data_IF_152258756303
#
_entry.id   IF_152258756303
#
_cell.length_a   1.000
_cell.length_b   1.000
_cell.length_c   1.000
_cell.angle_alpha   90.00
_cell.angle_beta   90.00
_cell.angle_gamma   90.00
#
_symmetry.space_group_name_H-M   'P 1'
#
loop_
_entity.id
_entity.type
_entity.pdbx_description
1 polymer ?
#
# COMPACT_ATOMS: atom_id res chain seq x y z
N UNK A 1 39.59 20.68 -18.79
CA UNK A 1 40.26 21.86 -17.94
C UNK A 1 38.45 22.16 -17.20
N UNK A 2 38.05 21.46 -17.01
CA UNK A 2 36.55 21.53 -16.45
C UNK A 2 36.02 21.26 -14.90
N UNK A 3 37.40 19.95 -14.26
CA UNK A 3 36.72 20.20 -12.67
C UNK A 3 37.37 20.94 -11.62
N UNK A 4 37.75 22.00 -11.91
CA UNK A 4 38.48 23.02 -11.21
C UNK A 4 37.28 24.17 -10.27
N UNK A 5 35.96 23.99 -11.21
CA UNK A 5 35.43 24.88 -10.35
C UNK A 5 34.02 24.62 -9.75
N UNK A 6 33.60 23.35 -9.90
CA UNK A 6 32.96 22.66 -8.75
C UNK A 6 33.35 22.11 -7.05
N UNK A 7 34.50 22.98 -7.23
CA UNK A 7 35.82 22.82 -5.38
C UNK A 7 35.98 24.29 -5.43
N UNK A 8 35.08 25.35 -5.65
CA UNK A 8 35.40 26.75 -5.37
C UNK A 8 34.75 27.20 -3.98
N UNK A 9 35.15 27.45 -3.16
CA UNK A 9 34.84 28.06 -1.94
C UNK A 9 33.51 28.53 -2.21
N UNK A 10 33.01 29.15 -3.31
CA UNK A 10 31.72 30.47 -3.70
C UNK A 10 30.57 29.10 -3.85
N UNK A 11 31.36 28.19 -4.71
CA UNK A 11 30.57 27.10 -5.74
C UNK A 11 30.25 26.14 -3.94
N UNK A 12 30.71 25.81 -3.28
CA UNK A 12 30.62 24.80 -2.36
C UNK A 12 29.64 25.59 -1.04
N UNK A 13 29.49 27.02 -0.91
CA UNK A 13 28.94 27.75 0.02
C UNK A 13 27.40 28.04 -0.85
N UNK A 14 27.16 28.27 -1.67
CA UNK A 14 26.06 28.20 -2.41
C UNK A 14 25.26 26.77 -2.82
N UNK A 15 26.44 25.55 -2.84
CA UNK A 15 25.85 24.35 -2.97
C UNK A 15 25.32 23.83 -1.13
N UNK A 16 26.13 24.07 -0.43
CA UNK A 16 25.84 23.75 0.88
C UNK A 16 24.25 24.80 1.39
N UNK A 17 23.98 26.19 1.13
CA UNK A 17 22.77 26.94 1.26
C UNK A 17 21.83 26.23 0.20
N UNK A 18 22.12 25.95 -0.97
CA UNK A 18 20.79 25.20 -1.59
C UNK A 18 20.67 24.19 -1.41
N UNK A 19 21.18 23.35 -0.20
CA UNK A 19 20.74 22.22 0.45
C UNK A 19 20.60 22.48 1.63
N UNK A 20 20.51 23.07 2.11
CA UNK A 20 19.85 23.96 3.40
C UNK A 20 18.69 24.03 3.49
N UNK A 21 18.40 24.68 2.34
CA UNK A 21 17.00 25.32 2.56
C UNK A 21 15.60 24.13 2.22
N UNK A 22 16.18 22.90 1.28
CA UNK A 22 14.92 21.61 1.84
C UNK A 22 15.03 20.80 2.51
N UNK A 23 16.35 20.61 3.59
CA UNK A 23 16.66 20.31 4.37
C UNK A 23 15.73 20.82 5.69
N UNK A 24 15.99 22.15 5.43
CA UNK A 24 15.59 22.94 6.49
C UNK A 24 13.82 23.27 6.65
N UNK A 25 13.32 22.61 5.78
CA UNK A 25 11.66 22.90 5.26
C UNK A 25 11.07 21.65 5.80
N UNK A 26 11.75 20.65 5.23
CA UNK A 26 11.79 19.37 5.62
C UNK A 26 11.68 18.90 7.08
N UNK A 27 12.46 19.64 7.95
CA UNK A 27 12.87 19.38 9.51
C UNK A 27 11.37 20.36 10.01
N UNK A 28 11.47 21.74 9.34
CA UNK A 28 10.29 22.28 9.95
C UNK A 28 9.02 21.57 9.86
N UNK A 29 8.69 20.82 8.23
CA UNK A 29 7.62 19.81 8.41
C UNK A 29 7.31 18.57 9.82
N UNK A 30 8.52 18.30 10.07
CA UNK A 30 9.06 16.94 10.96
C UNK A 30 8.72 17.93 12.55
N UNK A 31 8.88 18.93 13.10
CA UNK A 31 8.76 19.48 13.91
C UNK A 31 7.46 20.09 13.99
N UNK A 32 6.45 20.26 13.38
CA UNK A 32 5.32 20.72 13.08
C UNK A 32 4.02 19.53 14.34
N UNK A 33 3.55 20.46 14.93
CA UNK A 33 2.68 19.89 15.91
C UNK A 33 1.48 19.00 14.59
N UNK A 34 1.23 17.87 14.78
CA UNK A 34 0.42 17.30 14.18
C UNK A 34 -1.25 17.81 14.01
N UNK A 35 -1.88 17.59 13.24
CA UNK A 35 -3.52 17.89 13.47
C UNK A 35 -4.46 17.09 13.64
N UNK A 36 -4.18 15.85 13.76
CA UNK A 36 -4.75 14.55 14.21
C UNK A 36 -3.77 13.53 14.63
N UNK A 37 -3.89 12.47 15.47
CA UNK A 37 -3.59 11.35 15.80
C UNK A 37 -2.49 10.91 14.47
N UNK A 38 -1.15 10.80 15.74
CA UNK A 38 -0.19 9.93 14.64
C UNK A 38 0.49 9.06 15.71
N UNK A 39 0.51 7.82 15.34
CA UNK A 39 1.42 6.86 15.80
C UNK A 39 2.68 7.07 15.12
N UNK A 40 3.63 6.93 15.73
CA UNK A 40 4.94 7.19 15.37
C UNK A 40 5.91 6.24 16.19
N UNK A 41 7.16 5.32 14.77
CA UNK A 41 7.23 4.36 15.49
C UNK A 41 8.53 4.03 14.89
N UNK A 42 9.36 3.72 15.38
CA UNK A 42 11.12 3.75 15.21
C UNK A 42 11.38 2.31 14.18
N UNK A 43 12.39 2.25 13.27
CA UNK A 43 12.60 0.80 12.23
C UNK A 43 13.73 1.31 11.90
N UNK A 44 14.39 0.22 10.98
CA UNK A 44 15.79 -0.70 10.91
C UNK A 44 15.48 0.31 9.40
N UNK A 45 14.44 0.72 8.61
CA UNK A 45 14.06 0.61 7.32
C UNK A 45 14.20 2.29 6.92
N UNK A 46 14.57 2.45 5.68
CA UNK A 46 13.85 3.43 5.05
C UNK A 46 12.41 3.30 4.34
N UNK A 47 11.74 2.43 3.97
CA UNK A 47 10.97 2.37 3.00
C UNK A 47 9.44 1.41 3.67
N UNK A 48 8.51 1.52 3.81
CA UNK A 48 7.34 0.29 4.35
C UNK A 48 6.09 1.19 3.52
N UNK A 49 5.67 -0.69 2.95
CA UNK A 49 4.85 -0.14 2.16
C UNK A 49 3.05 -0.48 2.33
N UNK A 50 3.06 -0.84 2.96
CA UNK A 50 1.32 -1.63 3.33
C UNK A 50 1.61 -1.10 4.93
N UNK A 51 0.45 -1.07 5.85
CA UNK A 51 0.35 -1.23 7.40
C UNK A 51 -1.17 -1.84 7.27
N UNK A 52 -1.47 -2.96 8.14
CA UNK A 52 -2.77 -3.44 8.88
C UNK A 52 -2.89 -3.58 10.29
N UNK A 53 -3.96 -2.99 10.62
CA UNK A 53 -4.38 -3.16 12.16
C UNK A 53 -4.69 -4.62 12.41
N UNK A 54 -3.97 -5.08 13.29
CA UNK A 54 -4.15 -6.48 13.92
C UNK A 54 -5.06 -6.51 15.06
N UNK A 55 -6.25 -6.17 14.98
CA UNK A 55 -7.05 -5.85 16.65
C UNK A 55 -7.33 -6.69 17.44
N UNK A 56 -6.61 -8.33 17.09
CA UNK A 56 -6.61 -9.11 18.34
C UNK A 56 -5.68 -9.53 19.24
N UNK A 57 -4.58 -8.84 18.76
CA UNK A 57 -2.91 -8.51 18.93
C UNK A 57 -2.67 -7.47 19.23
N UNK A 58 -3.62 -6.31 19.30
CA UNK A 58 -3.31 -4.85 19.47
C UNK A 58 -2.00 -4.91 18.72
N UNK A 59 -1.75 -4.83 17.47
CA UNK A 59 -0.33 -4.09 16.53
C UNK A 59 -0.69 -4.15 15.64
N UNK A 60 0.33 -2.86 14.68
CA UNK A 60 0.05 -2.83 13.68
C UNK A 60 1.30 -3.73 12.42
N UNK A 61 0.90 -4.65 11.58
CA UNK A 61 1.77 -5.07 10.46
C UNK A 61 1.69 -4.50 9.51
N UNK A 62 3.40 -4.37 9.25
CA UNK A 62 3.92 -3.78 8.11
C UNK A 62 4.57 -4.53 7.31
N UNK A 63 4.65 -3.93 6.07
CA UNK A 63 5.37 -4.47 4.63
C UNK A 63 6.50 -3.86 4.79
N UNK A 64 8.18 -4.73 4.41
CA UNK A 64 9.37 -3.74 4.11
C UNK A 64 8.93 -3.82 2.28
N UNK A 65 9.55 -2.53 1.82
CA UNK A 65 10.07 -2.27 0.67
C UNK A 65 11.15 -3.42 0.20
N UNK A 66 11.80 -3.87 1.37
CA UNK A 66 13.16 -4.47 1.32
C UNK A 66 12.72 -6.25 1.36
N UNK A 67 12.01 -6.53 1.88
CA UNK A 67 11.39 -7.55 2.01
C UNK A 67 11.20 -8.37 3.18
N UNK A 68 10.23 -8.94 3.94
CA UNK A 68 10.23 -8.88 5.22
C UNK A 68 8.69 -8.33 6.07
N UNK A 69 8.27 -8.72 6.74
CA UNK A 69 6.92 -7.92 7.76
C UNK A 69 7.70 -7.33 9.37
N UNK A 70 7.18 -7.04 9.72
CA UNK A 70 7.29 -6.31 11.14
C UNK A 70 6.15 -5.73 11.67
N UNK A 71 5.80 -5.89 13.09
CA UNK A 71 5.20 -5.35 13.84
C UNK A 71 5.13 -4.35 14.54
N UNK A 72 4.10 -3.97 15.18
CA UNK A 72 4.42 -2.85 16.09
C UNK A 72 3.28 -2.53 17.26
N UNK A 73 3.32 -3.05 18.05
CA UNK A 73 2.42 -3.44 19.55
C UNK A 73 1.86 -1.88 20.05
N UNK A 74 0.72 -1.89 19.78
CA UNK A 74 0.28 -0.94 20.23
C UNK A 74 -0.45 -0.81 21.86
N UNK A 75 0.29 -0.16 22.86
CA UNK A 75 -0.10 -0.02 24.56
C UNK A 75 -1.87 -0.38 24.87
N UNK A 76 -1.65 -0.49 26.62
CA UNK A 76 -3.20 0.42 26.46
C UNK A 76 -2.72 1.90 26.85
N UNK A 77 -2.21 2.21 27.57
CA UNK A 77 -1.60 3.61 27.65
C UNK A 77 -1.34 4.17 26.81
N UNK A 78 -1.94 4.81 26.06
CA UNK A 78 -1.87 5.39 24.48
C UNK A 78 -0.52 7.13 24.71
N UNK A 79 0.20 6.88 26.11
CA UNK A 79 1.36 7.80 26.08
C UNK A 79 1.64 7.77 24.75
N UNK A 80 2.26 8.86 24.60
CA UNK A 80 3.08 9.76 23.46
C UNK A 80 4.70 9.39 23.40
N UNK A 81 5.10 7.84 23.60
CA UNK A 81 5.96 6.80 23.11
C UNK A 81 5.82 6.57 21.32
N UNK A 82 7.19 7.04 20.91
CA UNK A 82 7.45 6.47 19.86
C UNK A 82 7.82 4.70 20.25
N UNK A 83 6.82 4.27 19.56
CA UNK A 83 6.85 2.85 19.06
C UNK A 83 7.87 2.02 18.49
N UNK A 84 7.84 0.63 18.48
CA UNK A 84 9.10 0.24 17.97
C UNK A 84 8.47 -0.68 17.38
N UNK A 85 9.37 -0.74 16.17
CA UNK A 85 9.08 -1.97 15.04
C UNK A 85 9.76 -3.31 15.20
N UNK A 86 9.12 -4.35 15.32
CA UNK A 86 9.99 -5.61 15.71
C UNK A 86 10.07 -6.94 14.44
N UNK A 87 10.90 -7.18 13.47
CA UNK A 87 10.75 -7.66 12.63
C UNK A 87 10.51 -9.24 12.56
N UNK A 88 9.38 -9.53 11.98
CA UNK A 88 8.44 -10.99 12.71
C UNK A 88 8.84 -11.91 11.00
N UNK A 89 8.91 -11.49 10.22
CA UNK A 89 9.43 -12.29 8.77
C UNK A 89 10.31 -11.87 8.23
N UNK A 90 10.97 -12.88 7.85
CA UNK A 90 12.15 -12.83 6.84
C UNK A 90 12.77 -13.89 6.33
N UNK A 91 12.75 -14.27 4.96
CA UNK A 91 12.90 -15.28 4.18
C UNK A 91 14.23 -15.26 3.41
N UNK A 92 15.33 -16.29 3.14
CA UNK A 92 16.87 -15.59 2.24
C UNK A 92 16.01 -16.28 1.08
N UNK A 93 15.19 -17.03 0.68
CA UNK A 93 14.55 -17.40 -0.23
C UNK A 93 13.78 -16.05 -1.21
N UNK A 94 13.44 -15.38 -0.38
CA UNK A 94 12.66 -14.47 -0.84
C UNK A 94 13.87 -12.81 -0.50
N UNK A 95 15.15 -13.25 -0.27
CA UNK A 95 15.95 -11.97 -0.19
C UNK A 95 16.10 -11.27 -1.75
N UNK A 96 16.06 -9.53 -1.53
CA UNK A 96 15.90 -9.05 -2.65
C UNK A 96 14.23 -8.67 -3.61
N UNK A 97 13.96 -9.58 -3.13
CA UNK A 97 11.98 -9.12 -3.01
C UNK A 97 11.57 -8.02 -1.84
N UNK A 98 11.21 -7.14 -2.54
CA UNK A 98 10.17 -6.13 -1.96
C UNK A 98 8.57 -7.33 -1.36
N UNK A 99 8.38 -6.82 0.35
CA UNK A 99 7.07 -7.09 0.71
C UNK A 99 6.05 -5.99 0.30
N UNK A 100 5.14 -5.87 -0.50
CA UNK A 100 4.04 -5.21 -0.73
C UNK A 100 2.26 -4.79 0.11
N UNK A 101 1.88 -4.83 -0.46
CA UNK A 101 0.28 -5.27 0.18
C UNK A 101 0.11 -6.56 0.75
N UNK A 102 -0.40 -6.18 1.70
CA UNK A 102 -0.90 -7.21 2.72
C UNK A 102 -2.44 -7.41 3.19
N UNK A 103 -2.91 -8.08 3.66
CA UNK A 103 -4.02 -8.75 4.27
C UNK A 103 -4.46 -9.67 5.03
N UNK A 104 -4.87 -9.59 6.20
CA UNK A 104 -5.71 -10.28 7.16
C UNK A 104 -6.53 -11.11 6.60
N UNK A 105 -6.43 -12.41 6.77
CA UNK A 105 -7.89 -12.96 6.68
C UNK A 105 -7.95 -13.72 7.85
N UNK A 106 -8.92 -13.30 8.45
CA UNK A 106 -9.06 -13.65 10.26
C UNK A 106 -9.84 -14.58 9.93
N UNK A 107 -10.64 -15.41 9.33
CA UNK A 107 -11.39 -16.61 9.35
C UNK A 107 -10.23 -17.66 9.27
N UNK A 108 -9.33 -18.13 8.74
CA UNK A 108 -8.06 -18.40 8.83
C UNK A 108 -7.02 -18.22 9.71
N UNK A 109 -7.12 -17.57 10.02
CA UNK A 109 -5.88 -16.93 10.97
C UNK A 109 -4.59 -17.04 10.23
N UNK A 110 -4.11 -15.95 9.25
CA UNK A 110 -3.11 -15.63 8.35
C UNK A 110 -3.27 -14.44 7.84
N UNK A 111 -2.06 -14.01 7.45
CA UNK A 111 -1.93 -12.98 6.59
C UNK A 111 -0.77 -13.26 5.58
N UNK A 112 -1.48 -12.70 4.62
CA UNK A 112 -1.70 -12.85 3.05
C UNK A 112 -0.53 -11.63 2.40
N UNK A 113 0.90 -12.26 1.64
CA UNK A 113 1.24 -10.80 1.62
C UNK A 113 2.11 -10.59 0.05
N UNK A 114 1.43 -9.91 -0.69
CA UNK A 114 2.20 -9.96 -2.26
C UNK A 114 3.84 -9.83 -2.23
N UNK A 115 4.72 -10.30 -2.62
CA UNK A 115 5.79 -10.23 -3.04
C UNK A 115 6.01 -9.50 -4.40
N UNK A 116 7.13 -8.66 -4.37
CA UNK A 116 7.36 -7.95 -5.89
C UNK A 116 8.95 -8.61 -6.22
N UNK A 117 9.26 -8.36 -7.40
CA UNK A 117 10.37 -8.25 -7.80
C UNK A 117 11.08 -6.86 -8.60
N UNK A 118 11.35 -6.13 -7.68
CA UNK A 118 11.47 -4.97 -7.82
C UNK A 118 12.74 -4.34 -9.19
N UNK A 119 13.66 -5.41 -9.10
CA UNK A 119 14.95 -5.71 -10.21
C UNK A 119 14.60 -6.22 -11.42
N UNK A 120 13.59 -6.94 -11.58
CA UNK A 120 13.28 -7.78 -12.76
C UNK A 120 14.23 -8.69 -13.13
N UNK A 121 14.76 -9.50 -12.26
CA UNK A 121 15.32 -10.44 -12.06
C UNK A 121 15.61 -11.80 -11.28
N UNK A 122 14.25 -11.75 -10.43
CA UNK A 122 13.46 -12.84 -10.11
C UNK A 122 12.31 -12.93 -10.21
N UNK A 123 11.42 -13.25 -9.08
CA UNK A 123 9.78 -13.84 -9.35
C UNK A 123 8.83 -13.03 -8.61
N UNK A 124 7.51 -12.59 -8.95
CA UNK A 124 6.73 -12.20 -8.32
C UNK A 124 5.80 -13.19 -7.79
N UNK A 125 5.07 -13.09 -6.18
CA UNK A 125 5.12 -14.10 -5.26
C UNK A 125 3.54 -14.02 -4.33
N UNK A 126 2.76 -14.14 -4.23
CA UNK A 126 2.00 -14.45 -2.67
C UNK A 126 2.14 -15.36 -1.74
N UNK A 127 2.34 -14.96 -0.88
CA UNK A 127 3.14 -15.72 0.35
C UNK A 127 1.83 -15.61 1.54
N UNK A 128 1.68 -16.70 2.10
CA UNK A 128 0.77 -16.41 3.46
C UNK A 128 1.29 -16.87 4.74
N UNK A 129 1.28 -16.84 5.78
CA UNK A 129 1.70 -16.93 6.79
C UNK A 129 0.99 -17.16 8.19
N UNK A 130 1.05 -18.41 8.98
CA UNK A 130 0.30 -18.48 10.06
C UNK A 130 -0.01 -16.96 11.01
N UNK A 131 -0.76 -16.15 11.64
CA UNK A 131 -0.42 -15.14 12.09
C UNK A 131 0.06 -15.40 13.52
N UNK A 132 -0.37 -16.42 14.14
CA UNK A 132 0.17 -16.83 15.42
C UNK A 132 1.60 -16.81 15.85
N UNK A 133 2.00 -18.20 15.10
CA UNK A 133 3.26 -18.53 14.47
C UNK A 133 4.41 -17.81 14.10
N UNK A 134 3.82 -17.31 12.47
CA UNK A 134 4.98 -16.59 11.48
C UNK A 134 5.14 -17.72 10.58
N UNK A 135 5.29 -19.21 10.75
CA UNK A 135 5.55 -19.93 9.83
C UNK A 135 4.65 -19.92 8.57
N UNK A 136 5.36 -19.99 7.19
CA UNK A 136 4.47 -20.02 5.96
C UNK A 136 4.22 -20.90 6.03
N UNK A 137 2.82 -20.73 5.30
CA UNK A 137 1.64 -21.73 4.81
C UNK A 137 1.92 -21.89 3.36
N UNK A 138 2.39 -20.93 2.73
CA UNK A 138 2.34 -21.25 1.46
C UNK A 138 3.17 -20.02 0.81
N UNK A 139 3.68 -20.43 -0.45
CA UNK A 139 4.61 -19.22 -1.41
C UNK A 139 4.06 -19.64 -2.81
N UNK A 140 3.48 -18.80 -3.49
CA UNK A 140 2.55 -18.97 -4.70
C UNK A 140 3.08 -18.26 -5.49
N UNK A 141 4.28 -18.29 -6.81
CA UNK A 141 4.90 -18.02 -8.40
C UNK A 141 3.99 -17.40 -8.73
N UNK A 142 3.70 -15.47 -9.27
CA UNK A 142 2.72 -15.52 -10.33
C UNK A 142 3.32 -14.90 -11.23
N UNK A 143 4.86 -15.14 -11.41
CA UNK A 143 5.57 -14.61 -12.36
C UNK A 143 6.95 -14.88 -12.09
N UNK A 144 7.24 -14.70 -13.47
CA UNK A 144 9.39 -14.90 -13.24
C UNK A 144 10.16 -14.45 -14.30
N UNK A 145 11.02 -14.32 -14.20
CA UNK A 145 12.18 -13.59 -15.43
C UNK A 145 11.45 -13.73 -17.37
N UNK A 146 11.05 -14.76 -17.35
CA UNK A 146 10.79 -15.52 -18.41
C UNK A 146 9.42 -15.11 -19.30
N UNK A 147 8.34 -14.49 -17.99
CA UNK A 147 6.80 -14.54 -18.57
C UNK A 147 6.93 -13.14 -18.85
N UNK A 148 5.68 -12.43 -19.12
CA UNK A 148 5.61 -10.95 -18.79
C UNK A 148 6.15 -10.16 -17.94
N UNK A 149 6.10 -8.98 -18.06
CA UNK A 149 6.85 -7.95 -17.28
C UNK A 149 5.59 -7.44 -16.26
N UNK A 150 6.22 -8.08 -15.03
CA UNK A 150 4.97 -8.27 -13.82
C UNK A 150 5.01 -7.08 -12.74
N UNK A 151 4.67 -7.00 -11.97
CA UNK A 151 4.73 -6.53 -11.02
C UNK A 151 3.93 -6.90 -9.73
N UNK A 152 3.42 -7.73 -8.87
CA UNK A 152 2.32 -7.80 -7.87
C UNK A 152 2.43 -7.59 -6.71
N UNK A 153 1.37 -6.29 -6.54
CA UNK A 153 1.32 -5.28 -5.67
C UNK A 153 0.42 -5.18 -4.16
N UNK A 154 -0.75 -5.49 -4.70
CA UNK A 154 -2.05 -5.78 -3.15
C UNK A 154 -2.83 -6.67 -3.51
N UNK A 155 -3.18 -7.16 -2.31
CA UNK A 155 -3.81 -8.38 -2.03
C UNK A 155 -5.60 -8.14 -1.73
N UNK A 156 -6.41 -9.34 -1.61
CA UNK A 156 -7.50 -9.27 -1.33
C UNK A 156 -8.00 -10.83 -0.95
N UNK A 157 -8.84 -10.73 -0.26
CA UNK A 157 -9.22 -12.09 0.24
C UNK A 157 -10.63 -12.08 0.49
N UNK A 158 -11.35 -13.52 -0.67
CA UNK A 158 -13.02 -13.54 -0.36
C UNK A 158 -13.50 -14.74 0.55
N UNK A 159 -14.66 -14.44 0.87
CA UNK A 159 -14.96 -15.20 1.93
C UNK A 159 -15.26 -16.78 1.72
N UNK A 160 -14.44 -16.91 0.64
CA UNK A 160 -13.47 -18.57 0.75
C UNK A 160 -12.37 -18.41 0.85
N UNK A 161 -11.60 -17.59 0.69
CA UNK A 161 -10.18 -17.54 0.98
C UNK A 161 -9.28 -17.70 -0.16
N UNK A 162 -9.97 -17.89 -1.47
CA UNK A 162 -8.97 -17.19 -2.42
C UNK A 162 -8.72 -15.84 -2.15
N UNK A 163 -7.26 -15.71 -2.77
CA UNK A 163 -6.67 -14.39 -2.93
C UNK A 163 -6.19 -13.67 -3.81
N UNK A 164 -6.51 -12.51 -4.28
CA UNK A 164 -6.90 -12.40 -5.84
C UNK A 164 -5.51 -10.70 -5.72
N UNK A 165 -4.36 -11.11 -6.26
CA UNK A 165 -3.12 -9.89 -6.49
C UNK A 165 -3.07 -9.37 -7.35
N UNK A 166 -3.22 -8.06 -7.27
CA UNK A 166 -3.09 -6.72 -8.92
C UNK A 166 -1.79 -6.84 -9.22
N UNK A 167 -1.76 -6.78 -10.65
CA UNK A 167 -0.21 -6.30 -11.34
C UNK A 167 -0.12 -4.92 -11.36
N UNK A 168 0.72 -4.38 -11.10
CA UNK A 168 0.89 -3.30 -11.20
C UNK A 168 1.74 -3.09 -12.87
N UNK A 169 2.01 -4.08 -13.40
CA UNK A 169 2.89 -3.32 -14.64
C UNK A 169 2.36 -4.05 -15.57
N UNK A 170 1.40 -4.90 -15.32
CA UNK A 170 0.50 -6.14 -16.80
C UNK A 170 -0.85 -5.72 -16.66
N UNK A 171 -1.21 -4.85 -15.57
CA UNK A 171 -2.69 -4.48 -15.46
C UNK A 171 -3.68 -5.81 -15.49
N UNK A 172 -3.24 -6.75 -14.66
CA UNK A 172 -4.12 -7.93 -14.68
C UNK A 172 -4.36 -8.28 -13.24
N UNK A 173 -5.38 -9.26 -12.71
CA UNK A 173 -5.33 -9.63 -11.50
C UNK A 173 -5.15 -11.62 -11.43
N UNK A 174 -4.37 -11.87 -10.91
CA UNK A 174 -3.90 -13.15 -9.75
C UNK A 174 -4.75 -13.69 -9.20
N UNK A 175 -5.40 -14.83 -9.30
CA UNK A 175 -6.58 -15.94 -8.53
C UNK A 175 -5.73 -16.82 -7.99
N UNK A 176 -5.72 -16.82 -6.61
CA UNK A 176 -5.11 -18.10 -5.98
C UNK A 176 -5.92 -18.67 -4.72
N UNK A 177 -6.21 -20.20 -5.23
CA UNK A 177 -6.68 -20.49 -4.28
C UNK A 177 -6.43 -20.68 -2.75
N UNK A 178 -7.31 -20.89 -1.64
CA UNK A 178 -7.29 -21.00 -0.14
C UNK A 178 -5.66 -21.90 0.28
N UNK A 179 -5.83 -22.89 -0.83
CA UNK A 179 -4.43 -24.39 -0.37
C UNK A 179 -3.08 -23.13 -0.78
N UNK A 180 -3.32 -21.95 -1.79
CA UNK A 180 -2.20 -21.63 -2.20
C UNK A 180 -2.13 -21.70 -3.77
N UNK A 181 -2.57 -22.49 -4.36
CA UNK A 181 -2.70 -23.40 -5.62
C UNK A 181 -2.80 -22.00 -6.79
N UNK A 182 -2.05 -21.76 -7.82
CA UNK A 182 -2.08 -21.03 -8.85
C UNK A 182 -3.82 -21.47 -9.41
N UNK A 183 -4.94 -20.31 -9.59
CA UNK A 183 -6.08 -20.82 -10.23
C UNK A 183 -6.61 -20.01 -11.88
N UNK A 184 -6.61 -18.57 -11.89
CA UNK A 184 -6.62 -17.87 -13.17
C UNK A 184 -5.99 -16.96 -12.72
N UNK A 185 -5.82 -15.68 -14.26
CA UNK A 185 -5.45 -14.70 -14.44
C UNK A 185 -7.01 -14.10 -14.44
N UNK A 186 -7.40 -12.88 -14.43
CA UNK A 186 -8.51 -11.89 -14.61
C UNK A 186 -7.87 -10.81 -15.30
N UNK A 187 -8.40 -10.19 -16.55
CA UNK A 187 -8.21 -9.90 -17.06
C UNK A 187 -9.04 -8.93 -18.31
N UNK A 188 -8.70 -7.84 -18.37
CA UNK A 188 -10.01 -7.06 -18.78
C UNK A 188 -9.37 -5.73 -19.73
N UNK A 189 -9.71 -5.44 -20.76
CA UNK A 189 -9.19 -4.01 -21.94
C UNK A 189 -9.53 -2.76 -21.07
N UNK A 190 -10.53 -2.79 -20.16
CA UNK A 190 -10.63 -1.60 -19.32
C UNK A 190 -9.82 -1.30 -18.32
N UNK A 191 -8.38 -2.49 -18.15
CA UNK A 191 -7.44 -2.40 -17.15
C UNK A 191 -6.59 -1.40 -17.63
N UNK A 192 -6.31 -1.12 -18.98
CA UNK A 192 -5.34 -0.65 -19.50
C UNK A 192 -5.95 0.97 -20.62
N UNK A 193 -5.34 2.00 -19.82
CA UNK A 193 -6.06 3.17 -20.89
C UNK A 193 -4.94 3.34 -22.33
N UNK A 194 -5.84 3.99 -23.54
CA UNK A 194 -5.19 4.38 -24.59
C UNK A 194 -3.42 4.84 -24.27
N UNK A 195 -3.60 5.99 -23.57
CA UNK A 195 -2.52 6.77 -23.37
C UNK A 195 -1.32 5.86 -22.36
N UNK A 196 -0.48 5.58 -23.39
CA UNK A 196 0.77 4.75 -22.66
C UNK A 196 1.23 5.13 -21.42
N UNK A 197 1.05 6.36 -21.56
CA UNK A 197 1.91 6.88 -19.71
C UNK A 197 1.10 6.79 -18.90
N UNK A 198 -0.34 6.81 -19.22
CA UNK A 198 -0.79 5.95 -17.85
C UNK A 198 -1.12 4.62 -17.75
N UNK A 199 -0.30 3.87 -18.37
CA UNK A 199 0.07 2.48 -17.99
C UNK A 199 1.34 2.18 -17.19
N UNK A 200 2.24 3.18 -16.96
CA UNK A 200 3.53 3.27 -16.37
C UNK A 200 3.14 2.96 -14.82
N UNK A 201 2.03 3.04 -14.09
CA UNK A 201 1.66 1.62 -12.80
C UNK A 201 0.20 1.80 -13.51
N UNK A 202 -0.47 0.50 -13.37
CA UNK A 202 -1.68 -0.32 -13.88
C UNK A 202 -2.40 -0.47 -12.65
N UNK A 203 -2.71 -1.20 -12.42
CA UNK A 203 -3.86 -1.81 -11.10
C UNK A 203 -2.59 -2.23 -10.02
N UNK A 204 -3.40 -1.33 -8.80
CA UNK A 204 -2.87 -1.12 -7.43
C UNK A 204 -3.59 -1.83 -6.62
N UNK A 205 -4.05 -0.90 -5.53
CA UNK A 205 -5.11 -0.98 -4.65
C UNK A 205 -6.22 -2.27 -4.86
N UNK A 206 -6.46 -3.12 -4.40
CA UNK A 206 -7.16 -4.08 -4.16
C UNK A 206 -8.42 -4.07 -2.91
N UNK A 207 -9.66 -4.35 -3.00
CA UNK A 207 -10.22 -4.56 -1.72
C UNK A 207 -11.41 -5.82 -2.26
N UNK A 208 -11.93 -6.95 -1.42
CA UNK A 208 -13.17 -7.79 -1.63
C UNK A 208 -14.01 -7.27 -0.83
N UNK A 209 -15.14 -6.63 -1.35
CA UNK A 209 -16.43 -6.43 -1.19
C UNK A 209 -18.00 -7.61 -0.60
N UNK A 210 -18.18 -7.45 0.77
CA UNK A 210 -19.35 -8.63 1.19
C UNK A 210 -19.72 -9.43 0.44
N UNK A 211 -20.38 -8.25 -0.75
CA UNK A 211 -21.60 -8.96 -1.78
C UNK A 211 -20.91 -9.90 -2.56
N UNK A 212 -19.95 -10.07 -2.58
CA UNK A 212 -18.93 -10.66 -3.28
C UNK A 212 -18.43 -10.47 -4.65
N UNK A 213 -18.12 -8.93 -4.57
CA UNK A 213 -17.23 -8.41 -5.83
C UNK A 213 -15.99 -7.49 -4.90
N UNK A 214 -15.08 -7.87 -6.34
CA UNK A 214 -13.96 -6.97 -6.26
C UNK A 214 -14.21 -5.44 -6.66
N UNK A 215 -13.54 -4.73 -5.67
CA UNK A 215 -13.01 -3.29 -6.06
C UNK A 215 -11.13 -2.95 -6.44
N UNK A 216 -11.18 -2.81 -7.61
CA UNK A 216 -9.49 -2.07 -7.88
C UNK A 216 -9.04 -1.04 -8.43
N UNK A 217 -8.31 -0.30 -7.65
CA UNK A 217 -7.88 1.18 -8.70
C UNK A 217 -7.14 1.01 -9.57
N UNK A 218 -7.21 2.31 -10.69
CA UNK A 218 -5.80 2.19 -11.49
C UNK A 218 -4.98 3.24 -11.29
N UNK A 219 -3.51 3.14 -10.78
CA UNK A 219 -2.98 4.27 -10.06
C UNK A 219 -3.45 5.58 -10.91
N UNK A 220 -2.76 5.44 -12.49
CA UNK A 220 -2.13 6.36 -13.20
C UNK A 220 -3.53 7.23 -13.62
N UNK A 221 -4.49 6.76 -13.83
CA UNK A 221 -5.75 7.14 -14.20
C UNK A 221 -6.98 7.60 -13.30
N UNK A 222 -6.85 6.70 -12.03
CA UNK A 222 -8.03 6.75 -10.77
C UNK A 222 -8.82 6.29 -11.10
N UNK A 223 -8.88 5.04 -12.25
CA UNK A 223 -10.22 4.41 -12.64
C UNK A 223 -10.67 3.79 -11.84
N UNK A 224 -11.60 3.62 -10.50
CA UNK A 224 -12.40 1.83 -10.49
C UNK A 224 -12.97 1.13 -11.36
N UNK A 225 -12.81 -0.07 -10.78
CA UNK A 225 -13.50 -1.35 -11.26
C UNK A 225 -13.71 -2.04 -10.30
N UNK A 226 -15.47 -2.63 -10.46
CA UNK A 226 -15.51 -3.36 -10.02
C UNK A 226 -16.30 -4.84 -10.97
N UNK A 227 -15.52 -6.05 -9.97
CA UNK A 227 -15.49 -6.78 -10.59
C UNK A 227 -16.37 -8.65 -9.76
N UNK A 228 -17.17 -8.11 -10.60
CA UNK A 228 -18.08 -9.90 -10.38
C UNK A 228 -17.95 -11.12 -10.38
N UNK A 229 -17.56 -11.22 -9.05
CA UNK A 229 -17.28 -13.04 -9.00
C UNK A 229 -17.84 -14.04 -9.02
N UNK A 230 -19.06 -13.64 -9.14
CA UNK A 230 -20.78 -14.47 -9.05
C UNK A 230 -20.84 -14.57 -10.29
N UNK A 231 -20.49 -13.32 -11.52
CA UNK A 231 -20.78 -13.67 -12.72
C UNK A 231 -19.87 -13.79 -13.54
N UNK A 232 -19.07 -14.72 -13.17
CA UNK A 232 -17.52 -14.88 -14.35
C UNK A 232 -16.43 -13.89 -14.18
N UNK A 233 -16.26 -13.44 -13.20
CA UNK A 233 -15.20 -12.04 -13.26
C UNK A 233 -15.80 -10.84 -13.98
N UNK A 234 -16.67 -10.69 -14.15
CA UNK A 234 -16.87 -9.49 -15.39
C UNK A 234 -16.70 -8.52 -14.55
N UNK A 235 -15.93 -7.38 -15.71
CA UNK A 235 -15.16 -6.01 -15.23
C UNK A 235 -16.53 -5.00 -15.48
N UNK A 236 -16.41 -4.00 -14.86
CA UNK A 236 -17.37 -2.60 -15.00
C UNK A 236 -16.56 -1.56 -14.43
N UNK A 237 -16.78 -0.40 -14.97
CA UNK A 237 -16.17 0.94 -14.70
C UNK A 237 -17.27 1.39 -13.64
N UNK A 238 -16.68 1.65 -12.19
CA UNK A 238 -17.49 2.53 -11.17
C UNK A 238 -17.14 4.09 -12.29
N UNK A 239 -18.36 4.73 -12.24
CA UNK A 239 -18.06 6.12 -12.14
C UNK A 239 -18.12 7.17 -11.26
N UNK A 240 -17.14 7.19 -10.59
CA UNK A 240 -16.60 8.47 -9.81
C UNK A 240 -16.87 9.82 -10.29
N UNK A 241 -17.38 10.43 -9.23
CA UNK A 241 -17.99 11.74 -9.52
C UNK A 241 -16.96 12.53 -8.10
N UNK A 242 -17.22 14.14 -8.43
CA UNK A 242 -16.68 14.85 -6.68
C UNK A 242 -15.18 15.03 -6.60
N UNK A 243 -14.10 14.14 -7.76
CA UNK A 243 -12.57 14.43 -7.74
C UNK A 243 -11.91 13.50 -8.42
N UNK A 244 -11.10 14.00 -8.89
CA UNK A 244 -10.12 12.67 -9.23
C UNK A 244 -9.46 11.96 -8.28
N UNK A 245 -9.27 10.44 -8.86
CA UNK A 245 -9.17 9.25 -8.11
C UNK A 245 -7.30 8.85 -8.41
N UNK A 246 -6.99 9.65 -9.37
CA UNK A 246 -5.18 9.91 -9.84
C UNK A 246 -4.78 9.68 -9.12
N UNK A 247 -3.22 8.88 -9.49
CA UNK A 247 -2.50 8.49 -7.93
C UNK A 247 -2.85 7.74 -6.65
N UNK A 248 -4.00 7.05 -6.95
CA UNK A 248 -4.64 6.13 -5.73
C UNK A 248 -3.52 5.08 -5.94
N UNK A 249 -3.40 4.03 -4.45
CA UNK A 249 -2.40 3.38 -4.32
C UNK A 249 -3.37 2.15 -3.75
N UNK A 250 -3.27 2.17 -2.35
CA UNK A 250 -3.88 1.25 -1.63
C UNK A 250 -5.13 1.46 -1.15
N UNK A 251 -5.96 -0.04 -1.20
CA UNK A 251 -7.54 0.87 -1.01
C UNK A 251 -8.34 0.16 0.12
N UNK A 252 -9.22 0.59 1.14
CA UNK A 252 -9.19 -0.39 2.34
C UNK A 252 -10.87 0.15 2.23
N UNK A 253 -11.64 -0.83 2.42
CA UNK A 253 -13.11 -0.90 2.55
C UNK A 253 -13.60 -0.90 4.25
N UNK A 254 -13.80 0.76 4.59
CA UNK A 254 -14.39 1.09 5.84
C UNK A 254 -15.63 0.47 6.34
N UNK A 255 -16.35 0.29 5.32
CA UNK A 255 -17.67 -0.23 5.16
C UNK A 255 -18.99 -0.34 3.74
N UNK A 256 -19.16 -1.35 4.08
CA UNK A 256 -20.36 -1.58 2.42
C UNK A 256 -19.97 -0.55 1.24
N UNK A 257 -20.71 0.74 2.11
CA UNK A 257 -20.67 1.84 1.38
C UNK A 257 -19.41 2.41 0.78
N UNK A 258 -18.49 2.31 1.23
CA UNK A 258 -17.49 3.53 1.65
C UNK A 258 -16.25 2.59 1.81
N UNK A 259 -15.02 3.32 0.95
CA UNK A 259 -13.68 2.80 0.57
C UNK A 259 -13.00 4.03 0.59
N UNK A 260 -11.85 4.21 1.48
CA UNK A 260 -10.83 4.92 1.77
C UNK A 260 -9.59 4.18 0.51
N UNK A 261 -9.31 5.67 -0.15
CA UNK A 261 -8.20 5.88 -1.48
C UNK A 261 -7.16 6.41 -0.80
N UNK A 262 -6.00 5.35 -0.64
CA UNK A 262 -4.80 5.79 -0.47
C UNK A 262 -3.65 6.76 -1.44
N UNK A 263 -3.02 7.38 -1.30
CA UNK A 263 -2.18 7.80 -2.41
C UNK A 263 -2.22 9.48 -2.37
N UNK A 264 -1.25 9.66 -3.36
CA UNK A 264 -1.24 11.23 -3.70
C UNK A 264 -1.96 12.29 -4.08
N UNK A 265 -2.46 13.47 -2.63
CA UNK A 265 -1.85 13.78 -1.90
C UNK A 265 -1.66 13.53 -0.79
N UNK A 266 -2.82 12.45 -0.35
CA UNK A 266 -2.88 11.74 0.65
C UNK A 266 -4.20 10.52 0.70
N UNK A 267 -5.28 10.75 0.61
CA UNK A 267 -6.25 10.25 0.71
C UNK A 267 -7.53 10.96 0.28
N UNK A 268 -8.48 10.18 -0.06
CA UNK A 268 -9.73 10.15 -0.59
C UNK A 268 -10.79 8.93 0.25
N UNK A 269 -12.11 9.69 0.17
CA UNK A 269 -13.03 8.70 1.07
C UNK A 269 -14.10 9.07 0.01
N UNK A 270 -14.27 7.93 -0.46
CA UNK A 270 -14.92 7.43 -1.86
C UNK A 270 -16.48 6.61 -1.18
N UNK A 271 -17.68 7.66 -1.75
CA UNK A 271 -18.58 6.54 -0.87
C UNK A 271 -19.73 5.72 -2.36
N UNK A 272 -20.11 4.76 -2.02
CA UNK A 272 -21.56 4.57 -3.14
C UNK A 272 -22.83 4.37 -2.53
N UNK A 273 -24.14 4.48 -3.21
CA UNK A 273 -25.41 4.19 -2.77
C UNK A 273 -26.30 3.06 -3.38
N UNK A 274 -25.45 2.82 -4.92
CA UNK A 274 -26.05 2.11 -5.86
C UNK A 274 -25.44 0.54 -5.85
N UNK A 275 -24.27 0.31 -4.80
CA UNK A 275 -23.77 -0.88 -4.88
C UNK A 275 -22.79 -1.23 -5.79
N UNK A 276 -21.77 0.29 -6.08
CA UNK A 276 -20.89 -0.08 -6.82
C UNK A 276 -21.11 0.24 -7.97
N UNK A 277 -22.01 0.60 -8.88
CA UNK A 277 -22.48 1.17 -10.20
C UNK A 277 -21.76 2.50 -10.41
N UNK A 278 -22.15 3.51 -9.44
CA UNK A 278 -21.58 5.02 -9.45
C UNK A 278 -20.60 4.91 -7.86
N UNK A 279 -19.80 6.15 -7.67
CA UNK A 279 -19.48 6.39 -6.48
C UNK A 279 -19.19 7.95 -6.33
N UNK A 280 -18.82 8.66 -5.39
CA UNK A 280 -18.24 10.03 -5.56
C UNK A 280 -17.64 10.09 -4.06
N UNK A 281 -16.27 11.06 -4.13
CA UNK A 281 -15.46 11.61 -3.53
C UNK A 281 -16.46 12.26 -2.15
N UNK A 282 -16.33 11.87 -1.40
CA UNK A 282 -17.21 12.32 -0.45
C UNK A 282 -16.43 12.88 0.72
N UNK A 283 -15.04 12.62 0.45
CA UNK A 283 -14.28 13.92 1.62
C UNK A 283 -12.55 13.38 1.19
N UNK A 284 -11.86 14.60 1.40
CA UNK A 284 -10.26 14.23 0.99
C UNK A 284 -9.70 14.53 2.51
N UNK A 285 -8.23 13.75 2.47
CA UNK A 285 -7.42 14.36 3.42
C UNK A 285 -6.36 14.18 2.90
N UNK A 286 -5.40 15.75 3.60
CA UNK A 286 -3.91 15.92 3.43
C UNK A 286 -3.02 15.82 4.73
N UNK A 287 -2.42 15.07 4.88
CA UNK A 287 -1.44 14.37 5.49
C UNK A 287 -0.09 14.83 4.89
N UNK A 288 1.40 14.46 5.49
CA UNK A 288 2.20 14.60 5.27
C UNK A 288 3.15 14.19 4.18
N UNK A 289 2.79 14.77 2.77
CA UNK A 289 2.96 14.99 1.56
C UNK A 289 4.68 14.44 1.48
N UNK A 290 5.41 14.41 1.86
CA UNK A 290 6.99 14.37 1.82
C UNK A 290 7.06 12.66 2.24
N UNK A 291 6.04 12.44 3.02
CA UNK A 291 6.54 10.91 3.20
C UNK A 291 5.95 9.79 2.56
N UNK A 292 4.66 10.30 1.40
CA UNK A 292 3.89 9.52 0.52
C UNK A 292 3.10 8.51 0.72
N UNK A 293 1.50 8.80 1.07
CA UNK A 293 0.80 7.72 1.48
C UNK A 293 0.12 6.81 0.64
N UNK A 294 0.69 5.84 1.01
CA UNK A 294 0.56 3.96 0.06
C UNK A 294 -0.53 3.48 0.48
N UNK A 295 -1.27 3.04 1.67
CA UNK A 295 -1.86 2.38 2.20
C UNK A 295 -2.82 2.83 3.39
N UNK A 296 -4.08 2.41 3.37
CA UNK A 296 -5.02 2.45 5.03
C UNK A 296 -5.21 1.69 5.38
N UNK A 297 -5.56 1.61 6.57
CA UNK A 297 -6.31 0.54 7.48
C UNK A 297 -6.77 1.26 8.66
N UNK A 298 -7.99 0.35 9.04
CA UNK A 298 -9.20 0.82 10.14
C UNK A 298 -8.81 0.10 11.43
N UNK A 299 -8.26 0.93 12.51
CA UNK A 299 -8.05 0.83 14.01
C UNK A 299 -9.28 1.57 14.65
N UNK A 300 -10.41 0.42 15.10
CA UNK A 300 -11.89 0.86 16.51
C UNK A 300 -12.37 2.39 15.39
N UNK A 301 -12.95 2.11 14.14
CA UNK A 301 -13.70 2.60 13.56
C UNK A 301 -12.89 3.80 12.62
N UNK A 302 -11.36 4.32 13.26
CA UNK A 302 -10.62 5.62 12.42
C UNK A 302 -9.51 4.94 11.37
N UNK A 303 -9.57 5.83 10.40
CA UNK A 303 -9.01 5.51 9.34
C UNK A 303 -6.75 5.83 9.47
N UNK A 304 -6.18 5.22 9.73
CA UNK A 304 -4.76 5.07 9.73
C UNK A 304 -4.43 5.06 8.54
N UNK A 305 -3.25 6.52 7.69
CA UNK A 305 -2.47 5.87 6.43
C UNK A 305 -1.11 5.97 6.45
N UNK A 306 -0.76 4.53 6.57
CA UNK A 306 0.42 4.16 6.12
C UNK A 306 1.19 5.23 5.21
N UNK A 307 2.69 5.44 5.34
CA UNK A 307 3.43 6.55 4.66
C UNK A 307 4.48 5.89 4.33
N UNK A 308 5.49 5.40 3.51
CA UNK A 308 6.14 5.02 3.09
C UNK A 308 7.78 5.58 3.32
N UNK A 309 7.76 6.51 3.34
CA UNK A 309 9.12 6.84 3.81
C UNK A 309 9.29 7.29 5.54
N UNK A 310 10.52 7.06 5.99
CA UNK A 310 10.98 7.06 7.45
C UNK A 310 11.58 8.17 7.21
N UNK A 311 11.64 8.95 8.07
CA UNK A 311 13.16 10.01 8.29
C UNK A 311 13.56 10.18 9.47
N UNK A 312 14.46 10.67 9.44
CA UNK A 312 15.91 10.82 10.99
C UNK A 312 17.30 9.80 11.39
N UNK A 313 17.50 10.17 11.87
CA UNK A 313 19.44 9.73 11.90
C UNK A 313 19.99 9.86 13.59
N UNK A 314 20.04 8.69 14.06
CA UNK A 314 20.61 6.98 13.60
C UNK A 314 19.20 6.31 13.59
N UNK A 315 18.64 6.48 14.19
CA UNK A 315 16.91 5.75 14.39
C UNK A 315 15.99 6.09 13.39
N UNK A 316 15.45 5.71 12.24
CA UNK A 316 14.39 6.02 10.85
C UNK A 316 12.88 6.11 11.69
N UNK A 317 12.54 7.16 11.92
CA UNK A 317 11.05 7.15 12.37
C UNK A 317 10.10 7.57 11.01
N UNK A 318 8.94 6.41 11.25
CA UNK A 318 7.97 6.19 10.25
C UNK A 318 6.36 6.75 10.74
N UNK A 319 5.38 6.87 10.43
CA UNK A 319 4.40 7.50 11.08
C UNK A 319 3.06 6.61 10.20
N UNK A 320 2.00 6.59 10.92
CA UNK A 320 1.01 5.93 11.27
C UNK A 320 -0.13 7.44 11.46
N UNK A 321 -0.27 7.77 10.21
CA UNK A 321 -1.40 8.87 10.71
C UNK A 321 -2.76 8.50 10.40
N UNK A 322 -3.69 9.59 11.56
CA UNK A 322 -5.45 9.52 11.32
C UNK A 322 -5.62 10.01 9.94
N UNK A 323 -6.43 9.95 9.28
CA UNK A 323 -7.13 10.66 8.55
C UNK A 323 -8.47 10.70 8.64
N UNK A 324 -8.68 12.39 9.03
CA UNK A 324 -9.89 13.08 9.65
C UNK A 324 -10.17 13.13 8.54
N UNK A 325 -11.58 12.80 7.92
CA UNK A 325 -11.70 13.39 6.22
C UNK A 325 -12.59 14.64 6.24
N UNK A 326 -12.09 15.56 5.58
CA UNK A 326 -13.50 16.99 5.14
C UNK A 326 -13.97 16.92 4.05
N UNK A 327 -15.40 17.37 3.79
CA UNK A 327 -15.80 17.39 2.80
C UNK A 327 -15.37 18.61 1.70
#
# INVERSE_FOLDING_TARGET
MACASLCSPKFLVIFFLLSAIPIGYLISLELAKPTTHVYHYHSTGWLRECAKWDDLNRRFLVSFLGGGIGEIHVPEDEDHKVLQEVAVVKHVDLAGNASLGLVIDRPRNRLLVATADVKGNRYGALAAYDLSTWERVFLTQLSGPSDEKSFADDVAVDAEGNAYVTDCKASKIWKVGVDGKFLSIIRSPLFTEKEWYRNLVGLNGIVYHPDGFLIVIHTFSGNLFKIDLAKGEEVKLIKVVGGPLTFGDGLELLSPTKIVVAGNPSARLVESSDGWETASVVGTFSGPKHRLATAATVKDGKVYLNHMVGLGYPKKTHTLVEAVFSA
#
